data_IF_150012967397
#
_entry.id   IF_150012967397
#
_cell.length_a   1.000
_cell.length_b   1.000
_cell.length_c   1.000
_cell.angle_alpha   90.00
_cell.angle_beta   90.00
_cell.angle_gamma   90.00
#
_symmetry.space_group_name_H-M   'P 1'
#
loop_
_entity.id
_entity.type
_entity.pdbx_description
1 polymer ?
#
# COMPACT_ATOMS: atom_id res chain seq x y z
N UNK A 1 -6.12 -16.15 25.98
CA UNK A 1 -5.31 -15.70 24.88
C UNK A 1 -4.96 -14.18 25.42
N UNK A 2 -4.01 -13.78 24.79
CA UNK A 2 -2.91 -12.25 25.06
C UNK A 2 -4.18 -11.87 24.04
N UNK A 3 -4.74 -10.36 24.30
CA UNK A 3 -5.70 -9.58 23.23
C UNK A 3 -5.27 -9.48 21.55
N UNK A 4 -3.29 -9.39 21.75
CA UNK A 4 -2.59 -9.78 20.50
C UNK A 4 -2.77 -10.51 19.96
N UNK A 5 -2.92 -11.97 20.40
CA UNK A 5 -2.60 -13.29 19.53
C UNK A 5 -4.46 -13.47 19.28
N UNK A 6 -5.57 -12.86 20.25
CA UNK A 6 -6.81 -13.19 20.11
C UNK A 6 -7.01 -12.41 18.29
N UNK A 7 -6.14 -11.06 18.19
CA UNK A 7 -6.22 -9.83 16.75
C UNK A 7 -5.73 -10.63 15.76
N UNK A 8 -4.68 -11.70 16.18
CA UNK A 8 -3.71 -11.99 15.24
C UNK A 8 -4.38 -13.24 14.37
N UNK A 9 -5.60 -14.16 15.77
CA UNK A 9 -5.88 -15.40 15.10
C UNK A 9 -7.19 -14.83 14.28
N UNK A 10 -8.13 -13.78 15.15
CA UNK A 10 -9.07 -13.43 14.08
C UNK A 10 -8.98 -13.30 12.53
N UNK A 11 -7.85 -12.12 12.27
CA UNK A 11 -7.74 -12.12 11.10
C UNK A 11 -6.94 -13.64 10.26
N UNK A 12 -6.04 -13.94 10.83
CA UNK A 12 -5.64 -15.50 10.02
C UNK A 12 -6.65 -15.96 9.46
N UNK A 13 -7.86 -16.11 10.40
CA UNK A 13 -9.11 -16.89 9.81
C UNK A 13 -9.87 -16.07 8.99
N UNK A 14 -10.02 -15.29 9.25
CA UNK A 14 -10.81 -14.23 7.83
C UNK A 14 -9.80 -14.20 6.58
N UNK A 15 -8.36 -14.07 6.79
CA UNK A 15 -7.69 -14.70 5.86
C UNK A 15 -8.21 -15.81 5.03
N UNK A 16 -7.80 -16.85 5.70
CA UNK A 16 -8.22 -18.33 5.37
C UNK A 16 -9.87 -18.36 4.64
N UNK A 17 -10.92 -17.86 5.54
CA UNK A 17 -11.95 -17.77 5.06
C UNK A 17 -12.54 -17.00 3.61
N UNK A 18 -11.76 -15.83 3.32
CA UNK A 18 -12.00 -15.47 2.31
C UNK A 18 -11.02 -15.49 0.99
N UNK A 19 -10.05 -16.29 1.54
CA UNK A 19 -8.88 -17.49 0.46
C UNK A 19 -9.51 -18.75 -0.08
N UNK A 20 -10.78 -19.30 0.74
CA UNK A 20 -11.29 -20.28 0.32
C UNK A 20 -12.53 -20.05 -0.13
N UNK A 21 -13.16 -18.81 0.34
CA UNK A 21 -14.53 -18.11 -0.49
C UNK A 21 -14.27 -18.20 -1.69
N UNK A 22 -13.17 -16.91 -1.99
CA UNK A 22 -12.47 -16.65 -3.27
C UNK A 22 -12.53 -17.67 -4.38
N UNK A 23 -11.84 -18.70 -4.15
CA UNK A 23 -11.48 -20.18 -4.75
C UNK A 23 -12.53 -21.05 -5.13
N UNK A 24 -13.53 -20.97 -4.41
CA UNK A 24 -15.35 -22.03 -4.14
C UNK A 24 -15.62 -20.73 -5.60
N UNK A 25 -15.99 -19.55 -5.66
CA UNK A 25 -16.87 -18.46 -6.62
C UNK A 25 -15.34 -18.56 -7.89
N UNK A 26 -14.30 -18.76 -7.67
CA UNK A 26 -14.07 -19.04 -9.31
C UNK A 26 -14.29 -20.21 -10.02
N UNK A 27 -13.97 -21.37 -8.81
CA UNK A 27 -14.20 -23.20 -9.71
C UNK A 27 -15.90 -22.72 -10.06
N UNK A 28 -16.78 -22.34 -9.21
CA UNK A 28 -17.98 -22.64 -9.19
C UNK A 28 -19.24 -21.16 -8.85
N UNK A 29 -18.64 -20.71 -10.47
CA UNK A 29 -19.05 -18.97 -10.65
C UNK A 29 -20.76 -18.73 -10.25
N UNK A 30 -21.35 -20.14 -10.82
CA UNK A 30 -23.36 -20.20 -10.80
C UNK A 30 -23.63 -19.96 -9.41
N UNK A 31 -22.85 -20.53 -8.25
CA UNK A 31 -23.22 -19.97 -7.09
C UNK A 31 -23.39 -18.94 -6.70
N UNK A 32 -22.28 -17.83 -7.35
CA UNK A 32 -21.93 -16.97 -7.29
C UNK A 32 -23.08 -15.89 -7.44
N UNK A 33 -23.81 -16.34 -8.91
CA UNK A 33 -24.87 -15.92 -9.82
C UNK A 33 -26.19 -15.81 -8.56
N UNK A 34 -25.97 -16.79 -8.22
CA UNK A 34 -27.65 -17.50 -7.55
C UNK A 34 -27.55 -17.06 -6.03
N UNK A 35 -26.62 -16.58 -5.43
CA UNK A 35 -26.33 -15.83 -3.92
C UNK A 35 -26.57 -14.09 -4.34
N UNK A 36 -26.33 -13.77 -5.62
CA UNK A 36 -26.34 -12.23 -5.86
C UNK A 36 -26.99 -11.94 -6.65
N UNK A 37 -27.84 -12.50 -7.52
CA UNK A 37 -28.52 -12.02 -8.52
C UNK A 37 -28.06 -11.62 -9.69
N UNK A 38 -26.99 -11.81 -10.07
CA UNK A 38 -26.21 -11.09 -11.01
C UNK A 38 -26.51 -11.65 -12.40
N UNK A 39 -26.91 -11.60 -13.26
CA UNK A 39 -27.45 -11.39 -14.39
C UNK A 39 -26.09 -11.87 -15.90
N UNK A 40 -24.67 -12.14 -15.31
CA UNK A 40 -23.98 -11.92 -16.31
C UNK A 40 -23.52 -13.08 -16.41
N UNK A 41 -22.55 -13.41 -17.87
CA UNK A 41 -22.43 -14.53 -18.08
C UNK A 41 -20.87 -15.81 -17.09
N UNK A 42 -21.18 -16.38 -16.99
CA UNK A 42 -20.18 -17.35 -16.16
C UNK A 42 -18.65 -16.97 -16.48
N UNK A 43 -18.48 -16.63 -17.71
CA UNK A 43 -17.31 -16.38 -18.35
C UNK A 43 -16.73 -15.05 -18.21
N UNK A 44 -17.88 -13.91 -18.42
CA UNK A 44 -17.65 -12.36 -17.68
C UNK A 44 -17.13 -12.73 -16.11
N UNK A 45 -18.09 -13.05 -15.76
CA UNK A 45 -17.37 -13.27 -14.03
C UNK A 45 -16.48 -13.73 -13.65
N UNK A 46 -15.95 -14.91 -14.18
CA UNK A 46 -14.79 -15.31 -13.81
C UNK A 46 -13.48 -14.11 -14.36
N UNK A 47 -13.81 -14.21 -15.55
CA UNK A 47 -12.97 -13.04 -16.17
C UNK A 47 -12.52 -12.07 -15.15
N UNK A 48 -13.77 -11.08 -14.72
CA UNK A 48 -13.71 -9.78 -13.70
C UNK A 48 -13.39 -10.59 -11.89
N UNK A 49 -13.37 -11.54 -11.87
CA UNK A 49 -13.06 -12.11 -10.72
C UNK A 49 -11.79 -12.35 -10.37
N UNK A 50 -11.43 -12.05 -11.27
CA UNK A 50 -9.63 -12.42 -11.73
C UNK A 50 -8.96 -11.19 -11.95
N UNK A 51 -9.90 -10.58 -12.84
CA UNK A 51 -9.24 -9.22 -13.15
C UNK A 51 -8.99 -8.33 -12.14
N UNK A 52 -10.07 -8.25 -10.93
CA UNK A 52 -9.83 -7.12 -10.47
C UNK A 52 -8.43 -7.12 -9.28
N UNK A 53 -8.52 -8.20 -8.94
CA UNK A 53 -7.42 -8.50 -7.79
C UNK A 53 -6.17 -8.07 -8.59
N UNK A 54 -6.03 -8.64 -9.36
CA UNK A 54 -5.02 -8.47 -10.41
C UNK A 54 -4.87 -6.87 -10.93
N UNK A 55 -5.58 -6.44 -10.92
CA UNK A 55 -5.75 -4.68 -11.55
C UNK A 55 -5.32 -3.73 -10.00
N UNK A 56 -6.52 -3.97 -8.52
CA UNK A 56 -5.60 -3.85 -7.58
C UNK A 56 -4.43 -4.17 -7.35
N UNK A 57 -4.03 -5.12 -7.67
CA UNK A 57 -2.65 -5.38 -7.23
C UNK A 57 -1.13 -4.24 -8.24
N UNK A 58 -1.89 -4.31 -9.50
CA UNK A 58 -1.23 -3.68 -10.54
C UNK A 58 -1.43 -1.77 -10.12
N UNK A 59 -2.16 -1.51 -9.59
CA UNK A 59 -2.44 -0.25 -9.76
C UNK A 59 -1.45 -0.19 -8.48
N UNK A 60 -1.84 -0.82 -7.47
CA UNK A 60 -0.99 -0.94 -5.92
C UNK A 60 0.79 -0.30 -6.42
N UNK A 61 1.67 -1.46 -7.31
CA UNK A 61 2.70 -0.95 -8.32
C UNK A 61 3.20 0.31 -8.49
N UNK A 62 2.03 0.64 -9.61
CA UNK A 62 2.00 1.61 -10.75
C UNK A 62 2.07 3.03 -9.28
N UNK A 63 1.36 2.82 -8.69
CA UNK A 63 1.01 4.08 -7.81
C UNK A 63 2.33 4.28 -6.90
N UNK A 64 2.86 3.14 -6.35
CA UNK A 64 4.60 3.02 -5.48
C UNK A 64 5.56 4.06 -6.79
N UNK A 65 5.52 3.45 -7.84
CA UNK A 65 6.09 3.79 -8.94
C UNK A 65 6.10 5.42 -9.77
N UNK A 66 4.76 6.11 -9.92
CA UNK A 66 3.99 7.08 -9.89
C UNK A 66 4.65 8.02 -8.87
N UNK A 67 4.17 7.86 -7.33
CA UNK A 67 4.32 8.35 -6.25
C UNK A 67 6.27 8.38 -5.72
N UNK A 68 7.30 7.19 -6.37
CA UNK A 68 8.91 7.82 -6.46
C UNK A 68 8.70 8.35 -7.57
N UNK A 69 8.54 8.02 -8.83
CA UNK A 69 8.87 9.87 -9.66
C UNK A 69 8.38 11.27 -9.49
N UNK A 70 7.16 10.87 -8.99
CA UNK A 70 6.71 12.37 -8.17
C UNK A 70 7.56 12.95 -7.25
N UNK A 71 8.26 12.41 -6.47
CA UNK A 71 9.34 12.68 -5.57
C UNK A 71 10.86 13.23 -6.09
N UNK A 72 10.97 12.35 -7.29
CA UNK A 72 12.23 12.94 -8.05
C UNK A 72 11.92 14.28 -8.70
N UNK A 73 10.75 13.77 -9.31
CA UNK A 73 10.66 15.48 -9.94
C UNK A 73 10.74 16.28 -9.08
N UNK A 74 9.90 16.35 -8.34
CA UNK A 74 9.64 17.60 -7.37
C UNK A 74 10.84 17.89 -6.11
N UNK A 75 11.94 17.14 -6.18
CA UNK A 75 13.15 17.15 -5.44
C UNK A 75 14.60 17.61 -6.19
N UNK A 76 14.29 19.36 -5.51
CA UNK A 76 15.38 20.14 -6.63
C UNK A 76 16.64 19.31 -6.07
N UNK A 77 17.68 19.46 -6.91
CA UNK A 77 19.12 18.53 -6.47
C UNK A 77 19.41 19.02 -5.30
N UNK A 78 19.91 17.93 -4.44
CA UNK A 78 20.25 18.35 -3.08
C UNK A 78 21.44 19.14 -3.50
N UNK A 79 21.19 20.48 -2.29
CA UNK A 79 21.99 22.06 -2.64
C UNK A 79 23.67 20.83 -2.20
N UNK A 80 24.82 21.89 -3.24
CA UNK A 80 26.11 21.11 -2.42
C UNK A 80 26.61 21.02 -1.23
N UNK A 81 27.23 20.79 -0.89
CA UNK A 81 27.08 19.77 0.62
C UNK A 81 27.59 21.14 1.35
N UNK A 82 28.94 21.80 0.63
CA UNK A 82 29.27 23.02 1.04
C UNK A 82 28.72 24.14 1.39
N UNK A 83 27.60 24.59 1.22
CA UNK A 83 26.82 25.29 1.23
C UNK A 83 25.65 24.93 2.97
N UNK A 84 25.80 23.94 3.05
CA UNK A 84 25.08 23.21 4.42
C UNK A 84 25.97 23.07 5.14
N UNK A 85 26.82 22.54 5.05
CA UNK A 85 28.55 22.41 6.36
C UNK A 85 28.44 24.06 6.72
N UNK A 86 28.56 25.01 5.89
CA UNK A 86 28.46 26.40 6.17
C UNK A 86 27.59 26.86 6.87
N UNK A 87 26.47 26.46 6.82
CA UNK A 87 24.88 27.16 7.55
C UNK A 87 24.84 26.61 9.21
N UNK A 88 25.34 25.30 8.94
CA UNK A 88 25.67 24.61 10.69
C UNK A 88 26.18 25.17 11.24
N UNK A 89 27.54 25.23 10.57
CA UNK A 89 29.03 26.04 11.81
C UNK A 89 28.97 27.59 11.81
N UNK A 90 28.10 28.13 11.01
CA UNK A 90 27.35 29.16 11.45
C UNK A 90 26.08 29.29 12.43
N UNK A 91 25.30 28.32 12.75
CA UNK A 91 24.02 28.33 13.68
C UNK A 91 25.03 27.51 14.72
N UNK A 92 25.86 26.59 14.52
CA UNK A 92 26.52 26.27 15.95
C UNK A 92 27.38 27.43 16.40
N UNK A 93 28.06 28.13 15.99
CA UNK A 93 28.65 29.27 16.50
C UNK A 93 28.01 30.51 17.08
N UNK A 94 26.91 30.56 16.35
CA UNK A 94 25.70 32.07 16.78
C UNK A 94 25.24 31.28 18.57
N UNK A 95 24.35 29.57 18.12
CA UNK A 95 24.24 29.35 19.62
C UNK A 95 25.09 29.47 20.43
N UNK A 96 26.52 28.51 20.20
CA UNK A 96 27.52 29.58 21.11
C UNK A 96 27.99 30.33 21.57
N UNK A 97 27.80 31.38 21.37
CA UNK A 97 27.89 32.83 21.57
C UNK A 97 26.92 33.18 22.31
N UNK A 98 25.40 32.84 22.37
CA UNK A 98 24.39 33.18 23.13
C UNK A 98 24.45 32.70 24.34
N UNK A 99 25.24 31.61 24.33
CA UNK A 99 25.48 31.03 25.86
C UNK A 99 26.53 30.99 26.71
N UNK A 100 27.67 32.31 26.16
CA UNK A 100 28.33 32.52 26.42
C UNK A 100 28.19 33.97 27.62
N UNK A 101 26.99 34.12 27.05
CA UNK A 101 26.82 35.60 28.06
C UNK A 101 25.59 36.11 28.60
#
# INVERSE_FOLDING_TARGET
MSKDQAIGALIFVICIVVTVGYAVFLFAPHLLIQLTGVSMTTEALQFWLVAIPVLIAFLAIMFIGAWIGWTMATTPPPKPIEELEIEEEKEISQTSQDEEN
#
